data_IF_504236736653
#
_entry.id   IF_504236736653
#
_cell.length_a   1.000
_cell.length_b   1.000
_cell.length_c   1.000
_cell.angle_alpha   90.00
_cell.angle_beta   90.00
_cell.angle_gamma   90.00
#
_symmetry.space_group_name_H-M   'P 1'
#
loop_
_entity.id
_entity.type
_entity.pdbx_description
1 polymer ?
#
# COMPACT_ATOMS: atom_id res chain seq x y z
N UNK A 1 -1.07 9.61 9.70
CA UNK A 1 -1.00 8.56 11.19
C UNK A 1 -2.44 8.24 11.07
N UNK A 2 -2.79 6.51 10.73
CA UNK A 2 -3.70 6.25 11.57
C UNK A 2 -4.01 6.32 13.00
N UNK A 3 -5.17 6.62 13.66
CA UNK A 3 -5.40 6.07 14.60
C UNK A 3 -5.22 5.18 15.23
N UNK A 4 -4.38 5.15 17.09
CA UNK A 4 -3.99 3.62 17.72
C UNK A 4 -4.82 2.56 17.62
N UNK A 5 -4.33 1.25 17.18
CA UNK A 5 -5.02 0.10 16.68
C UNK A 5 -5.87 0.08 15.65
N UNK A 6 -5.61 1.22 14.14
CA UNK A 6 -6.05 0.96 13.34
C UNK A 6 -5.09 0.74 12.55
N UNK A 7 -5.24 0.71 11.07
CA UNK A 7 -4.58 0.66 9.72
C UNK A 7 -5.52 1.94 8.84
N UNK A 8 -4.63 2.07 7.75
CA UNK A 8 -4.72 2.60 6.29
C UNK A 8 -5.32 1.51 5.54
N UNK A 9 -6.16 0.99 4.67
CA UNK A 9 -6.29 -0.12 3.51
C UNK A 9 -6.67 1.35 2.59
N UNK A 10 -5.40 0.52 1.36
CA UNK A 10 -5.73 1.14 0.38
C UNK A 10 -6.34 -0.15 -0.69
N UNK A 11 -7.36 -0.58 -1.94
CA UNK A 11 -7.61 -1.21 -2.89
C UNK A 11 -7.69 -0.61 -3.58
N UNK A 12 -6.77 -0.88 -5.01
CA UNK A 12 -6.55 -0.68 -6.19
C UNK A 12 -6.99 -1.61 -7.38
N UNK A 13 -7.24 -0.97 -9.07
CA UNK A 13 -6.88 -1.82 -9.89
C UNK A 13 -5.88 -0.62 -10.90
N UNK A 14 -4.45 -1.49 -11.35
CA UNK A 14 -3.77 -0.68 -12.22
C UNK A 14 -4.37 -0.64 -13.03
N UNK A 15 -3.93 0.77 -13.84
CA UNK A 15 -4.60 1.02 -15.24
C UNK A 15 -3.96 1.15 -15.77
N UNK A 16 -2.25 0.97 -15.83
CA UNK A 16 -1.46 1.12 -16.42
C UNK A 16 -0.26 -0.07 -15.69
N UNK A 17 1.14 -0.24 -16.11
CA UNK A 17 2.02 -0.39 -15.29
C UNK A 17 2.33 0.55 -14.23
N UNK A 18 2.27 -0.03 -12.89
CA UNK A 18 2.60 0.97 -11.51
C UNK A 18 3.98 0.08 -11.14
N UNK A 19 5.11 1.25 -11.17
CA UNK A 19 6.33 0.77 -10.51
C UNK A 19 6.41 1.60 -8.99
N UNK A 20 6.26 1.05 -8.07
CA UNK A 20 6.34 0.85 -6.75
C UNK A 20 7.93 0.98 -6.14
N UNK A 21 8.25 2.15 -5.54
CA UNK A 21 9.78 1.90 -4.96
C UNK A 21 9.23 2.73 -3.56
N UNK A 22 10.06 1.86 -2.32
CA UNK A 22 9.16 2.57 -0.84
C UNK A 22 10.73 3.13 -0.81
N UNK A 23 10.75 4.74 -0.55
CA UNK A 23 11.61 5.20 0.41
C UNK A 23 12.04 5.36 1.35
N UNK A 24 10.93 5.44 1.94
CA UNK A 24 10.59 5.29 3.69
C UNK A 24 9.72 4.53 4.35
N UNK A 25 9.59 4.14 5.76
CA UNK A 25 8.46 3.03 6.13
C UNK A 25 8.29 1.66 5.15
N UNK A 26 6.92 1.68 4.77
CA UNK A 26 6.40 0.66 3.83
C UNK A 26 5.03 -0.11 4.30
N UNK A 27 4.60 -0.74 3.43
CA UNK A 27 2.89 -1.21 3.84
C UNK A 27 3.15 -2.59 4.85
N UNK A 28 2.16 -2.87 5.41
CA UNK A 28 2.41 -3.93 6.75
C UNK A 28 0.70 -4.78 5.74
N UNK A 29 1.33 -6.12 6.90
CA UNK A 29 -0.23 -6.95 6.75
C UNK A 29 -1.23 -6.04 7.63
N UNK A 30 -1.92 -7.50 7.70
CA UNK A 30 -3.75 -6.80 8.56
C UNK A 30 -3.10 -6.58 10.30
N UNK A 31 -2.40 -7.31 10.58
CA UNK A 31 -1.80 -7.50 12.06
C UNK A 31 -0.87 -5.73 12.42
N UNK A 32 -0.76 -4.98 11.56
CA UNK A 32 0.25 -4.46 11.55
C UNK A 32 1.72 -4.30 11.56
N UNK A 33 2.14 -5.70 10.92
CA UNK A 33 3.38 -6.18 10.81
C UNK A 33 4.33 -5.61 9.56
N UNK A 34 5.30 -4.65 9.49
CA UNK A 34 5.65 -4.24 8.36
C UNK A 34 6.00 -5.47 7.17
N UNK A 35 5.74 -5.10 5.74
CA UNK A 35 6.16 -6.20 4.82
C UNK A 35 6.81 -5.76 3.64
N UNK A 36 6.66 -4.03 3.47
CA UNK A 36 7.29 -3.32 2.48
C UNK A 36 8.23 -2.52 3.31
N UNK A 37 9.94 -2.42 3.18
CA UNK A 37 10.95 -1.24 3.59
C UNK A 37 11.55 -0.94 2.67
N UNK A 38 12.36 0.40 3.13
CA UNK A 38 13.10 1.59 2.29
C UNK A 38 13.97 0.14 0.89
N UNK A 39 13.95 0.63 -0.34
CA UNK A 39 14.36 -0.57 -1.35
C UNK A 39 13.62 -1.34 -1.93
N UNK A 40 12.59 -1.54 -1.50
CA UNK A 40 12.36 -2.99 -2.17
C UNK A 40 11.12 -2.54 -3.33
N UNK A 41 10.56 -2.86 -3.96
CA UNK A 41 10.07 -2.45 -5.48
C UNK A 41 8.88 -3.44 -5.54
N UNK A 42 8.74 -3.15 -6.17
CA UNK A 42 6.79 -3.79 -6.68
C UNK A 42 6.98 -3.45 -7.67
N UNK A 43 6.17 -4.54 -9.02
CA UNK A 43 5.51 -4.42 -9.82
C UNK A 43 4.07 -4.30 -10.36
N UNK A 44 3.19 -3.62 -10.31
CA UNK A 44 1.54 -3.76 -10.34
C UNK A 44 1.19 -3.29 -12.02
N UNK A 45 1.40 -5.11 -13.29
CA UNK A 45 0.71 -4.67 -14.15
C UNK A 45 -0.60 -4.40 -14.43
N UNK A 46 -0.77 -3.78 -15.59
CA UNK A 46 -2.31 -3.00 -16.11
C UNK A 46 -3.08 -4.29 -16.00
N UNK A 47 -4.17 -4.00 -15.29
CA UNK A 47 -5.15 -4.70 -14.69
C UNK A 47 -5.01 -5.61 -13.11
N UNK A 48 -4.10 -5.34 -12.61
CA UNK A 48 -3.31 -6.12 -11.56
C UNK A 48 -4.61 -5.52 -10.30
N UNK A 49 -5.91 -6.04 -10.09
CA UNK A 49 -6.11 -5.66 -8.59
C UNK A 49 -5.18 -5.89 -7.25
N UNK A 50 -4.76 -4.83 -6.48
CA UNK A 50 -4.04 -4.80 -5.34
C UNK A 50 -4.09 -4.28 -4.44
N UNK A 51 -3.76 -4.09 -3.09
CA UNK A 51 -3.83 -3.46 -1.82
C UNK A 51 -2.54 -3.00 -1.29
N UNK A 52 -2.71 -2.29 -0.30
CA UNK A 52 -1.59 -2.29 0.63
C UNK A 52 -2.42 -1.85 2.09
N UNK A 53 -2.25 -1.97 3.20
CA UNK A 53 -2.26 -1.97 4.46
C UNK A 53 -0.83 -1.06 5.25
N UNK A 54 -1.42 0.45 5.63
CA UNK A 54 -0.20 1.62 5.83
C UNK A 54 -0.54 1.56 7.34
N UNK A 55 0.37 1.44 8.40
CA UNK A 55 0.31 1.53 9.84
C UNK A 55 1.24 2.54 10.13
N UNK A 56 2.47 2.82 9.29
CA UNK A 56 3.10 3.48 9.63
C UNK A 56 3.19 5.27 8.49
N UNK A 57 3.63 6.20 8.85
CA UNK A 57 4.23 6.77 7.62
C UNK A 57 4.98 5.98 6.68
N UNK A 58 5.00 6.25 5.50
CA UNK A 58 5.25 5.84 4.50
C UNK A 58 5.73 6.74 3.01
N UNK A 59 6.87 6.87 2.72
CA UNK A 59 6.75 7.70 1.35
C UNK A 59 7.32 6.54 0.15
N UNK A 60 6.97 6.77 -0.48
CA UNK A 60 6.95 5.75 -1.87
C UNK A 60 7.37 7.02 -3.10
N UNK A 61 7.97 6.25 -3.94
CA UNK A 61 8.01 6.92 -5.18
C UNK A 61 6.79 6.07 -6.41
N UNK A 62 6.08 6.58 -6.91
CA UNK A 62 5.02 6.09 -7.43
C UNK A 62 5.33 6.29 -8.92
N UNK A 63 5.71 5.34 -10.09
CA UNK A 63 5.77 5.44 -11.57
C UNK A 63 4.45 5.23 -12.13
N UNK A 64 3.72 5.98 -13.01
CA UNK A 64 2.48 5.04 -14.01
C UNK A 64 3.03 4.75 -15.45
N UNK A 65 3.16 3.92 -16.21
CA UNK A 65 3.68 3.76 -17.51
C UNK A 65 2.32 4.54 -18.64
N UNK A 66 1.23 4.77 -17.73
CA UNK A 66 0.07 5.68 -18.77
C UNK A 66 -1.02 6.07 -17.18
N UNK A 67 -1.84 5.40 -17.31
CA UNK A 67 -3.52 6.03 -16.35
C UNK A 67 -2.86 5.54 -15.05
N UNK A 68 -3.12 6.17 -14.25
CA UNK A 68 -3.01 5.70 -12.70
C UNK A 68 -4.18 4.91 -12.26
N UNK A 69 -3.69 4.37 -10.82
CA UNK A 69 -4.68 3.42 -10.50
C UNK A 69 -5.77 3.95 -10.52
N UNK A 70 -6.91 2.69 -10.76
CA UNK A 70 -8.60 3.06 -10.38
C UNK A 70 -8.34 2.67 -8.79
N UNK A 71 -8.62 3.86 -7.63
CA UNK A 71 -8.69 3.64 -6.67
C UNK A 71 -10.60 3.22 -5.83
N UNK A 72 -10.29 1.95 -5.67
CA UNK A 72 -11.54 1.53 -4.91
C UNK A 72 -12.09 1.68 -3.76
N UNK A 73 -10.80 1.61 -2.93
CA UNK A 73 -11.18 1.92 -1.38
C UNK A 73 -9.93 2.69 -0.92
N UNK A 74 -9.89 3.64 -0.41
CA UNK A 74 -9.03 4.51 1.22
C UNK A 74 -10.24 4.55 1.79
N UNK A 75 -9.51 3.67 3.12
CA UNK A 75 -10.38 4.00 4.86
C UNK A 75 -9.41 3.53 6.13
N UNK A 76 -9.71 3.65 7.18
CA UNK A 76 -9.46 3.50 7.80
C UNK A 76 -9.94 2.25 8.08
N UNK A 77 -9.65 0.70 8.79
CA UNK A 77 -9.60 -0.23 9.40
C UNK A 77 -9.42 -0.41 10.81
N UNK A 78 -9.89 -1.56 11.25
CA UNK A 78 -9.69 -2.11 12.74
C UNK A 78 -7.71 -3.03 12.14
N UNK A 79 -6.88 -2.61 13.26
CA UNK A 79 -5.70 -3.74 13.31
C UNK A 79 -6.43 -5.38 13.87
N UNK A 80 -5.82 -6.18 13.27
CA UNK A 80 -6.04 -7.86 13.71
C UNK A 80 -5.13 -7.82 14.58
N UNK A 81 -5.63 -8.43 16.15
CA UNK A 81 -4.47 -9.18 17.03
C UNK A 81 -4.07 -9.74 16.70
N UNK A 82 -2.40 -9.29 17.28
CA UNK A 82 -1.39 -10.14 17.15
C UNK A 82 -1.18 -11.12 18.39
N UNK A 83 -1.48 -12.73 17.80
CA UNK A 83 -1.31 -13.89 18.73
C UNK A 83 -0.49 -13.73 19.46
#
# INVERSE_FOLDING_TARGET
MPPKGKLIKIVAVARSEEHVFVLEGGSCNKAGKQLGFPGNYTLNPKGQPHSAFIGTESVSLVVYAGEPDEIRLIGVVDREPTE
#
